data_IF_408459618780
#
_entry.id   IF_408459618780
#
_cell.length_a   1.000
_cell.length_b   1.000
_cell.length_c   1.000
_cell.angle_alpha   90.00
_cell.angle_beta   90.00
_cell.angle_gamma   90.00
#
_symmetry.space_group_name_H-M   'P 1'
#
loop_
_entity.id
_entity.type
_entity.pdbx_description
1 polymer ?
#
# COMPACT_ATOMS: atom_id res chain seq x y z
N UNK A 1 80.29 64.98 -31.61
CA UNK A 1 79.36 64.98 -30.27
C UNK A 1 78.23 64.49 -30.70
N UNK A 2 77.81 63.77 -31.81
CA UNK A 2 76.40 63.66 -32.78
C UNK A 2 76.91 62.15 -33.26
N UNK A 3 76.90 60.67 -32.87
CA UNK A 3 77.23 59.74 -33.70
C UNK A 3 75.94 58.25 -32.83
N UNK A 4 76.10 58.76 -31.65
CA UNK A 4 74.97 57.45 -30.63
C UNK A 4 74.10 57.47 -30.76
N UNK A 5 73.13 57.91 -31.48
CA UNK A 5 71.32 57.94 -31.72
C UNK A 5 71.23 57.19 -32.59
N UNK A 6 71.95 56.47 -33.98
CA UNK A 6 71.78 56.03 -35.05
C UNK A 6 71.56 54.71 -34.73
N UNK A 7 72.55 53.82 -33.66
CA UNK A 7 72.73 52.46 -33.21
C UNK A 7 71.81 51.97 -32.38
N UNK A 8 70.90 52.58 -31.52
CA UNK A 8 69.93 52.48 -30.71
C UNK A 8 68.64 51.98 -31.32
N UNK A 9 68.56 52.86 -32.41
CA UNK A 9 66.69 52.78 -33.32
C UNK A 9 66.99 51.31 -34.61
N UNK A 10 68.73 50.89 -34.95
CA UNK A 10 68.82 50.06 -35.98
C UNK A 10 68.38 48.72 -35.17
N UNK A 11 69.20 48.69 -33.48
CA UNK A 11 68.59 47.62 -32.75
C UNK A 11 67.60 47.37 -32.58
N UNK A 12 66.42 48.38 -31.98
CA UNK A 12 65.29 47.89 -31.70
C UNK A 12 64.74 47.48 -33.28
N UNK A 13 64.90 48.24 -34.46
CA UNK A 13 64.69 47.45 -35.62
C UNK A 13 64.70 46.35 -35.87
N UNK A 14 66.37 45.68 -35.76
CA UNK A 14 66.55 44.26 -35.85
C UNK A 14 66.09 43.77 -35.46
N UNK A 15 65.83 44.02 -34.03
CA UNK A 15 64.80 42.63 -32.90
C UNK A 15 63.53 42.78 -33.38
N UNK A 16 63.13 43.86 -33.64
CA UNK A 16 61.66 43.26 -34.22
C UNK A 16 61.55 43.20 -35.36
N UNK A 17 62.45 42.96 -36.77
CA UNK A 17 62.17 42.32 -37.50
C UNK A 17 63.11 40.81 -37.29
N UNK A 18 63.47 41.08 -36.47
CA UNK A 18 64.06 39.08 -36.05
C UNK A 18 62.96 38.50 -35.24
N UNK A 19 62.84 39.35 -34.56
CA UNK A 19 61.13 38.72 -33.41
C UNK A 19 59.86 38.76 -34.53
N UNK A 20 60.23 39.05 -35.64
CA UNK A 20 58.53 38.92 -36.86
C UNK A 20 59.00 37.50 -37.65
N UNK A 21 60.73 37.48 -38.16
CA UNK A 21 61.23 36.68 -38.87
C UNK A 21 61.21 34.89 -38.03
N UNK A 22 60.94 35.13 -36.84
CA UNK A 22 61.19 34.19 -35.91
C UNK A 22 59.94 33.59 -35.82
N UNK A 23 59.06 34.67 -35.49
CA UNK A 23 57.15 34.03 -35.53
C UNK A 23 56.68 33.66 -36.91
N UNK A 24 57.06 34.02 -38.19
CA UNK A 24 57.17 33.46 -39.49
C UNK A 24 57.54 32.04 -39.69
N UNK A 25 58.34 31.51 -38.76
CA UNK A 25 59.12 30.30 -39.11
C UNK A 25 59.38 29.26 -37.83
N UNK A 26 57.90 29.71 -37.55
CA UNK A 26 57.22 28.65 -36.78
C UNK A 26 57.37 27.03 -37.86
N UNK A 27 57.72 25.86 -37.31
CA UNK A 27 57.81 24.81 -37.87
C UNK A 27 56.50 24.38 -38.81
N UNK A 28 56.80 24.28 -40.09
CA UNK A 28 55.20 23.68 -40.91
C UNK A 28 54.56 22.94 -40.38
N UNK A 29 53.51 23.08 -38.92
CA UNK A 29 52.82 22.27 -39.09
C UNK A 29 51.17 22.88 -40.21
N UNK A 30 51.46 21.20 -40.85
CA UNK A 30 50.74 20.78 -42.13
C UNK A 30 48.89 21.61 -40.88
N UNK A 31 48.79 22.83 -41.65
CA UNK A 31 47.35 23.10 -41.17
C UNK A 31 46.39 22.37 -42.04
N UNK A 32 45.60 21.71 -40.63
CA UNK A 32 44.56 20.85 -41.37
C UNK A 32 43.53 21.80 -41.33
N UNK A 33 43.08 21.67 -42.65
CA UNK A 33 41.69 23.15 -43.02
C UNK A 33 40.67 22.28 -42.61
N UNK A 34 40.70 21.60 -40.84
CA UNK A 34 39.37 21.66 -40.27
C UNK A 34 38.70 23.19 -39.65
N UNK A 35 37.21 23.32 -39.73
CA UNK A 35 37.29 24.07 -38.88
C UNK A 35 37.23 23.82 -37.61
N UNK A 36 37.84 25.34 -36.93
CA UNK A 36 37.86 25.05 -35.23
C UNK A 36 36.72 25.86 -34.68
N UNK A 37 36.05 25.40 -33.45
CA UNK A 37 34.82 25.72 -33.29
C UNK A 37 34.95 26.59 -31.57
N UNK A 38 34.42 27.22 -30.92
CA UNK A 38 34.66 27.81 -29.85
C UNK A 38 33.59 28.63 -29.27
N UNK A 39 33.13 28.17 -27.90
CA UNK A 39 32.06 28.90 -27.30
C UNK A 39 32.80 30.21 -26.63
N UNK A 40 32.21 31.43 -26.66
CA UNK A 40 33.07 32.98 -26.18
C UNK A 40 31.09 33.19 -25.64
N UNK A 41 31.10 33.32 -23.97
CA UNK A 41 30.09 34.05 -23.64
C UNK A 41 28.51 32.82 -24.12
N UNK A 42 27.68 33.43 -24.89
CA UNK A 42 26.61 32.92 -25.54
C UNK A 42 26.61 32.83 -27.19
N UNK A 43 27.61 32.25 -27.67
CA UNK A 43 27.92 32.79 -28.88
C UNK A 43 28.39 31.65 -29.54
N UNK A 44 28.28 30.66 -30.26
CA UNK A 44 29.31 29.47 -30.51
C UNK A 44 29.69 30.13 -32.17
N UNK A 45 30.98 30.21 -32.09
CA UNK A 45 32.04 30.56 -33.40
C UNK A 45 32.73 29.06 -33.73
N UNK A 46 32.97 29.30 -35.01
CA UNK A 46 32.88 28.67 -36.23
C UNK A 46 34.33 29.63 -37.13
N UNK A 47 35.46 29.34 -37.09
CA UNK A 47 36.26 29.67 -37.44
C UNK A 47 37.26 28.51 -38.67
N UNK A 48 37.46 29.43 -39.98
CA UNK A 48 38.52 28.18 -40.58
C UNK A 48 39.39 29.23 -41.60
N UNK A 49 40.71 28.79 -41.53
CA UNK A 49 40.92 29.27 -42.55
C UNK A 49 41.28 28.81 -44.38
N UNK A 50 40.90 29.31 -45.19
CA UNK A 50 41.41 28.85 -46.77
C UNK A 50 42.53 29.42 -47.09
N UNK A 51 42.85 29.01 -48.69
CA UNK A 51 43.89 29.43 -48.90
C UNK A 51 44.60 31.38 -48.77
N UNK A 52 43.41 32.04 -48.80
CA UNK A 52 43.79 33.55 -49.02
C UNK A 52 42.34 34.08 -47.83
N UNK A 53 41.57 33.46 -47.29
CA UNK A 53 40.45 34.01 -46.48
C UNK A 53 40.14 33.45 -45.71
N UNK A 54 39.87 34.31 -44.30
CA UNK A 54 39.44 33.47 -42.94
C UNK A 54 37.87 33.31 -43.23
N UNK A 55 37.46 32.65 -43.22
CA UNK A 55 35.96 31.94 -42.91
C UNK A 55 35.39 32.39 -41.33
N UNK A 56 33.94 33.34 -40.89
CA UNK A 56 33.96 33.17 -39.41
C UNK A 56 32.37 33.56 -39.63
N UNK A 57 31.92 32.27 -38.54
CA UNK A 57 30.53 32.49 -38.27
C UNK A 57 30.04 32.49 -37.07
N UNK A 58 29.38 33.44 -36.40
CA UNK A 58 29.25 33.27 -34.93
C UNK A 58 27.68 32.95 -34.92
N UNK A 59 26.93 32.22 -34.10
CA UNK A 59 25.61 31.62 -34.15
C UNK A 59 25.45 32.27 -32.53
N UNK A 60 24.28 33.41 -31.98
CA UNK A 60 24.08 33.42 -31.22
C UNK A 60 23.08 32.66 -30.33
N UNK A 61 23.15 31.61 -29.49
CA UNK A 61 22.89 30.75 -28.83
C UNK A 61 21.05 31.11 -28.66
N UNK A 62 21.22 32.40 -27.68
CA UNK A 62 19.64 33.16 -27.09
C UNK A 62 18.58 33.55 -28.44
N UNK A 63 19.41 34.76 -28.99
CA UNK A 63 18.46 35.27 -29.95
C UNK A 63 18.49 34.52 -31.68
N UNK A 64 19.20 33.04 -31.86
CA UNK A 64 19.35 32.91 -32.99
C UNK A 64 19.66 33.08 -33.69
N UNK A 65 20.52 34.79 -34.13
CA UNK A 65 20.92 35.20 -34.93
C UNK A 65 22.31 34.77 -35.67
N UNK A 66 22.67 34.62 -36.66
CA UNK A 66 23.90 34.48 -37.23
C UNK A 66 24.52 35.66 -37.97
N UNK A 67 25.69 35.33 -37.79
CA UNK A 67 26.33 36.60 -37.88
C UNK A 67 27.62 35.84 -38.93
N UNK A 68 27.83 36.09 -40.29
CA UNK A 68 28.60 35.31 -40.87
C UNK A 68 29.61 36.36 -42.34
N UNK A 69 30.82 36.17 -42.16
CA UNK A 69 31.55 36.85 -43.16
C UNK A 69 32.71 35.83 -43.69
N UNK A 70 33.69 36.29 -44.88
CA UNK A 70 34.55 36.17 -45.37
C UNK A 70 35.77 37.25 -45.07
N UNK A 71 36.84 36.71 -44.65
CA UNK A 71 38.12 38.15 -44.33
C UNK A 71 39.18 37.64 -45.07
N UNK A 72 39.42 38.85 -45.62
CA UNK A 72 40.89 39.43 -46.76
C UNK A 72 41.92 39.78 -45.42
N UNK A 73 43.14 39.46 -46.29
CA UNK A 73 44.57 40.31 -45.62
C UNK A 73 44.00 42.21 -45.72
N UNK A 74 43.00 42.16 -46.68
CA UNK A 74 42.93 43.61 -46.30
C UNK A 74 41.93 44.45 -45.36
N UNK A 75 41.09 43.74 -44.78
CA UNK A 75 40.04 43.70 -43.72
C UNK A 75 40.85 44.24 -42.36
N UNK A 76 41.66 43.89 -41.98
CA UNK A 76 42.48 43.99 -40.70
C UNK A 76 43.01 45.24 -39.78
N UNK A 77 44.00 45.79 -41.41
CA UNK A 77 44.47 46.86 -41.58
C UNK A 77 46.14 46.29 -40.59
N UNK A 78 46.29 44.97 -40.79
CA UNK A 78 48.08 44.88 -40.35
C UNK A 78 48.48 44.19 -41.60
N UNK A 79 49.91 44.66 -41.43
CA UNK A 79 51.04 44.12 -42.08
C UNK A 79 51.60 43.08 -41.92
N UNK A 80 50.25 41.62 -41.55
CA UNK A 80 51.00 40.80 -41.09
C UNK A 80 50.03 39.37 -42.17
N UNK A 81 50.65 38.13 -42.32
CA UNK A 81 50.29 37.40 -43.54
C UNK A 81 48.70 37.05 -42.82
N UNK A 82 47.86 36.31 -44.21
CA UNK A 82 46.28 35.89 -42.77
C UNK A 82 46.86 34.74 -42.56
N UNK A 83 47.61 34.15 -42.63
CA UNK A 83 47.83 32.73 -41.30
C UNK A 83 48.05 33.27 -40.17
N UNK A 84 48.73 34.50 -40.06
CA UNK A 84 49.43 35.00 -38.58
C UNK A 84 48.29 35.50 -37.85
N UNK A 85 47.47 36.28 -39.03
CA UNK A 85 46.13 36.62 -38.11
C UNK A 85 45.27 35.67 -38.03
N UNK A 86 44.95 34.78 -38.42
CA UNK A 86 44.12 33.69 -38.17
C UNK A 86 44.74 32.82 -36.62
N UNK A 87 45.72 32.62 -36.55
CA UNK A 87 45.74 32.25 -35.36
C UNK A 87 46.34 33.09 -34.47
N UNK A 88 45.99 34.21 -34.19
CA UNK A 88 46.28 35.36 -33.12
C UNK A 88 44.21 35.04 -32.91
N UNK A 89 43.24 35.17 -34.09
CA UNK A 89 41.81 35.67 -33.83
C UNK A 89 41.82 33.71 -33.24
N UNK A 90 42.16 32.63 -33.42
CA UNK A 90 42.23 31.85 -32.82
C UNK A 90 42.33 31.58 -31.32
N UNK A 91 43.77 32.07 -31.38
CA UNK A 91 43.89 32.68 -29.72
C UNK A 91 43.46 33.26 -28.90
N UNK A 92 42.69 34.69 -29.30
CA UNK A 92 42.00 35.69 -28.50
C UNK A 92 39.92 34.64 -28.68
N UNK A 93 39.92 33.57 -29.36
CA UNK A 93 38.93 33.34 -28.77
C UNK A 93 38.80 32.13 -28.05
N UNK A 94 40.15 31.74 -27.80
CA UNK A 94 40.67 30.13 -26.77
C UNK A 94 40.77 31.19 -25.84
N UNK A 95 40.64 32.73 -25.75
CA UNK A 95 41.13 33.26 -24.11
C UNK A 95 42.24 32.89 -23.18
N UNK A 96 43.27 32.75 -24.31
CA UNK A 96 44.57 32.16 -24.02
C UNK A 96 45.09 33.81 -23.11
N UNK A 97 46.58 33.50 -22.51
CA UNK A 97 46.66 34.84 -21.20
C UNK A 97 47.65 35.79 -22.68
N UNK A 98 46.75 36.97 -22.34
CA UNK A 98 47.55 38.01 -23.40
C UNK A 98 46.22 37.83 -24.12
N UNK A 99 45.47 37.06 -24.70
CA UNK A 99 44.70 37.09 -25.77
C UNK A 99 43.08 37.46 -25.06
N UNK A 100 42.51 38.39 -26.60
CA UNK A 100 40.64 38.72 -25.77
C UNK A 100 40.00 39.27 -26.67
N UNK A 101 38.90 38.25 -27.19
CA UNK A 101 38.11 38.70 -28.20
C UNK A 101 36.79 39.76 -27.47
N UNK A 102 36.92 41.01 -27.59
CA UNK A 102 35.17 41.82 -27.35
C UNK A 102 34.53 41.64 -28.15
N UNK A 103 33.05 41.33 -28.21
CA UNK A 103 31.67 41.36 -28.68
C UNK A 103 30.93 42.45 -28.47
N UNK A 104 30.61 43.11 -29.56
CA UNK A 104 30.05 44.46 -29.41
C UNK A 104 28.64 44.04 -30.65
N UNK A 105 27.45 44.25 -30.40
CA UNK A 105 26.48 44.42 -31.56
C UNK A 105 25.94 45.88 -31.69
N UNK A 106 25.62 46.51 -33.11
CA UNK A 106 25.21 47.42 -33.23
C UNK A 106 24.13 47.51 -34.37
N UNK A 107 22.77 47.45 -34.06
CA UNK A 107 21.71 47.19 -35.05
C UNK A 107 22.21 45.62 -35.60
N UNK A 108 22.35 45.69 -36.94
CA UNK A 108 22.42 44.63 -37.75
C UNK A 108 24.02 44.14 -37.70
N UNK A 109 24.73 44.55 -36.95
CA UNK A 109 26.26 44.64 -37.68
C UNK A 109 26.73 44.53 -36.10
N UNK A 110 27.53 42.82 -36.05
CA UNK A 110 28.08 42.62 -35.00
C UNK A 110 29.52 43.36 -34.87
N UNK A 111 29.95 43.56 -33.99
CA UNK A 111 31.64 44.09 -33.95
C UNK A 111 32.77 43.38 -33.16
N UNK A 112 33.30 42.51 -33.69
CA UNK A 112 34.58 41.96 -32.73
C UNK A 112 35.94 42.41 -32.88
N UNK A 113 35.98 42.66 -31.32
CA UNK A 113 37.80 43.44 -31.60
C UNK A 113 38.23 42.76 -30.79
N UNK A 114 39.93 42.19 -31.44
CA UNK A 114 40.65 41.43 -30.64
C UNK A 114 41.86 42.08 -30.37
N UNK A 115 42.04 41.84 -29.24
CA UNK A 115 43.10 42.17 -28.51
C UNK A 115 44.08 41.25 -28.30
N UNK A 116 45.57 41.23 -28.85
CA UNK A 116 46.81 39.80 -28.00
C UNK A 116 48.11 40.71 -28.03
N UNK A 117 48.41 40.46 -27.04
CA UNK A 117 49.45 40.30 -26.59
C UNK A 117 51.00 39.06 -26.44
N UNK A 118 51.06 39.64 -27.65
CA UNK A 118 52.59 38.31 -27.97
C UNK A 118 53.65 38.63 -27.27
N UNK A 119 54.33 37.85 -26.52
CA UNK A 119 55.10 37.89 -25.51
C UNK A 119 55.39 39.04 -24.93
N UNK A 120 54.61 39.84 -24.75
CA UNK A 120 54.30 40.58 -23.76
C UNK A 120 54.76 42.06 -24.32
N UNK A 121 55.66 41.72 -25.13
CA UNK A 121 56.34 42.87 -26.26
C UNK A 121 55.76 43.82 -27.09
N UNK A 122 55.18 42.90 -27.74
CA UNK A 122 54.16 43.09 -29.19
C UNK A 122 52.60 43.03 -28.62
N UNK A 123 52.07 44.42 -29.19
CA UNK A 123 50.72 44.40 -28.91
C UNK A 123 49.71 44.76 -30.10
N UNK A 124 48.95 43.74 -30.90
CA UNK A 124 48.07 43.87 -31.78
C UNK A 124 46.24 44.45 -30.65
N UNK A 125 46.05 45.25 -32.00
CA UNK A 125 44.29 45.87 -31.42
C UNK A 125 43.75 45.82 -32.85
N UNK A 126 42.98 45.24 -33.13
CA UNK A 126 42.09 45.26 -34.46
C UNK A 126 40.58 44.69 -34.41
N UNK A 127 39.85 45.23 -35.19
CA UNK A 127 38.19 45.22 -35.32
C UNK A 127 37.50 44.50 -36.43
N UNK A 128 36.82 43.57 -36.66
CA UNK A 128 36.25 42.84 -37.48
C UNK A 128 34.59 43.20 -37.65
N UNK A 129 34.29 44.15 -38.87
CA UNK A 129 32.70 44.45 -38.95
C UNK A 129 31.81 42.87 -39.21
N UNK A 130 30.93 42.26 -39.14
CA UNK A 130 30.16 41.52 -39.45
C UNK A 130 28.95 41.49 -39.67
N UNK A 131 28.35 41.50 -40.60
CA UNK A 131 27.15 42.37 -40.90
C UNK A 131 25.67 40.89 -40.75
N UNK A 132 25.17 40.83 -40.10
CA UNK A 132 23.78 39.91 -40.08
C UNK A 132 23.37 38.93 -41.23
N UNK A 133 23.71 37.68 -40.87
CA UNK A 133 23.12 37.14 -42.02
C UNK A 133 22.03 36.68 -41.73
N UNK A 134 21.04 37.35 -42.72
CA UNK A 134 19.56 36.84 -42.32
C UNK A 134 18.76 35.25 -42.54
N UNK A 135 18.84 34.30 -42.08
CA UNK A 135 18.67 33.63 -42.08
C UNK A 135 17.62 33.32 -43.02
N UNK A 136 17.75 32.68 -43.68
CA UNK A 136 16.58 32.43 -44.43
C UNK A 136 15.14 31.47 -44.15
N UNK A 137 13.56 31.86 -44.28
CA UNK A 137 12.81 31.57 -43.89
C UNK A 137 12.86 29.77 -43.00
N UNK A 138 13.11 29.02 -44.13
CA UNK A 138 13.89 27.39 -44.11
C UNK A 138 14.37 27.28 -42.99
N UNK A 139 15.47 28.55 -42.62
CA UNK A 139 16.72 28.00 -41.61
C UNK A 139 16.19 28.26 -40.23
N UNK A 140 14.95 29.35 -39.77
CA UNK A 140 14.43 29.54 -38.94
C UNK A 140 13.54 28.94 -38.78
N UNK A 141 12.72 27.92 -39.38
CA UNK A 141 11.40 27.37 -39.16
C UNK A 141 11.79 26.21 -38.75
N UNK A 142 13.39 25.41 -39.11
CA UNK A 142 13.55 24.51 -38.81
C UNK A 142 14.38 24.53 -37.27
N UNK A 143 14.91 25.07 -36.94
CA UNK A 143 15.51 25.91 -35.64
C UNK A 143 13.86 25.94 -34.77
N UNK A 144 12.65 26.14 -35.10
CA UNK A 144 11.64 26.05 -34.42
C UNK A 144 10.71 24.96 -34.28
N UNK A 145 10.94 24.27 -35.42
CA UNK A 145 10.91 22.55 -35.39
C UNK A 145 11.36 22.06 -34.62
N UNK A 146 12.77 21.85 -34.58
CA UNK A 146 13.67 21.15 -33.15
C UNK A 146 13.42 21.76 -32.05
N UNK A 147 13.09 23.03 -31.89
CA UNK A 147 12.47 23.70 -30.25
C UNK A 147 11.06 22.58 -30.36
N UNK A 148 10.49 22.79 -30.63
CA UNK A 148 8.86 22.09 -30.66
C UNK A 148 9.13 20.88 -30.08
N UNK A 149 9.83 19.84 -31.00
CA UNK A 149 10.64 18.74 -30.67
C UNK A 149 10.88 18.29 -29.43
N UNK A 150 12.14 19.10 -28.73
CA UNK A 150 12.51 19.01 -27.76
C UNK A 150 11.57 19.37 -26.33
N UNK A 151 10.43 20.25 -26.37
CA UNK A 151 9.45 20.66 -25.69
C UNK A 151 8.56 19.39 -25.58
N UNK A 152 8.42 19.19 -26.78
CA UNK A 152 7.21 17.52 -26.81
C UNK A 152 7.55 16.47 -26.20
N UNK A 153 9.12 16.20 -26.66
CA UNK A 153 10.20 14.95 -25.60
C UNK A 153 10.08 15.29 -24.06
N UNK A 154 9.97 16.22 -23.87
CA UNK A 154 10.25 16.81 -22.23
C UNK A 154 8.60 17.04 -21.52
N UNK A 155 7.72 17.29 -22.03
CA UNK A 155 6.16 17.36 -21.77
C UNK A 155 5.94 15.74 -21.73
N UNK A 156 6.39 14.69 -22.54
CA UNK A 156 6.03 13.12 -22.55
C UNK A 156 7.04 12.48 -21.40
N UNK A 157 8.13 13.08 -21.56
CA UNK A 157 8.73 12.36 -20.28
C UNK A 157 8.09 12.59 -18.92
N UNK A 158 7.97 14.05 -18.42
CA UNK A 158 7.09 15.11 -17.11
C UNK A 158 6.07 13.97 -17.17
N UNK A 159 4.89 14.05 -18.28
CA UNK A 159 3.37 13.27 -18.49
C UNK A 159 4.08 11.48 -18.12
N UNK A 160 4.82 10.91 -18.67
CA UNK A 160 4.68 9.88 -17.91
C UNK A 160 6.08 9.14 -16.70
N UNK A 161 6.42 10.34 -15.92
CA UNK A 161 6.39 10.45 -14.77
C UNK A 161 5.30 10.52 -14.13
N UNK A 162 4.54 11.61 -14.04
CA UNK A 162 3.43 11.69 -13.74
C UNK A 162 2.68 11.08 -13.33
N UNK A 163 2.34 10.25 -14.31
CA UNK A 163 1.02 9.15 -14.71
C UNK A 163 2.01 7.72 -13.95
N UNK A 164 3.61 7.06 -13.55
CA UNK A 164 3.81 6.17 -12.88
C UNK A 164 4.19 6.74 -11.37
N UNK A 165 3.70 7.86 -11.13
CA UNK A 165 4.06 8.31 -9.70
C UNK A 165 1.74 8.21 -9.41
N UNK A 166 1.05 8.73 -10.19
CA UNK A 166 -0.07 8.33 -10.11
C UNK A 166 -0.76 6.60 -9.67
N UNK A 167 -0.32 5.80 -10.61
CA UNK A 167 -0.21 4.37 -10.40
C UNK A 167 0.03 3.83 -9.47
N UNK A 168 1.37 4.33 -9.07
CA UNK A 168 2.14 3.44 -7.58
C UNK A 168 1.13 4.26 -6.37
N UNK A 169 0.88 5.47 -6.12
CA UNK A 169 0.38 6.27 -5.36
C UNK A 169 -1.71 5.64 -5.04
N UNK A 170 -1.76 5.12 -6.25
CA UNK A 170 -2.96 4.39 -6.64
C UNK A 170 -2.97 3.01 -5.89
N UNK A 171 -2.01 2.43 -6.16
CA UNK A 171 -1.78 0.92 -5.87
C UNK A 171 -1.79 1.00 -4.22
N UNK A 172 -0.73 1.83 -3.81
CA UNK A 172 -0.38 1.68 -2.10
C UNK A 172 -1.80 2.12 -1.60
N UNK A 173 -2.52 3.27 -1.88
CA UNK A 173 -3.91 3.48 -1.42
C UNK A 173 -4.96 2.03 -1.37
N UNK A 174 -4.81 1.70 -2.59
CA UNK A 174 -5.75 0.28 -2.53
C UNK A 174 -5.12 -0.77 -1.75
N UNK A 175 -4.31 -0.90 -1.49
CA UNK A 175 -3.62 -2.24 -0.54
C UNK A 175 -4.00 -1.81 0.96
N UNK A 176 -3.53 -0.23 1.20
CA UNK A 176 -4.32 0.54 2.71
C UNK A 176 -5.97 0.23 2.59
N UNK A 177 -6.63 0.19 1.66
CA UNK A 177 -7.68 0.07 1.85
C UNK A 177 -8.53 -1.45 1.99
N UNK A 178 -7.55 -2.35 1.92
CA UNK A 178 -7.93 -3.53 1.65
C UNK A 178 -7.38 -4.34 3.29
N UNK A 179 -6.52 -3.59 3.61
CA UNK A 179 -6.12 -4.23 4.61
C UNK A 179 -7.08 -3.74 6.27
N UNK A 180 -7.62 -2.07 5.95
CA UNK A 180 -8.23 -1.95 6.79
C UNK A 180 -9.89 -2.59 6.67
N UNK A 181 -10.20 -2.88 5.90
CA UNK A 181 -11.53 -3.55 5.21
C UNK A 181 -11.77 -5.14 6.05
N UNK A 182 -10.33 -5.63 5.66
CA UNK A 182 -10.22 -7.12 6.21
C UNK A 182 -9.77 -7.35 8.11
N UNK A 183 -9.30 -5.73 7.97
CA UNK A 183 -9.48 -5.70 9.77
C UNK A 183 -10.55 -5.78 10.38
N UNK A 184 -11.54 -4.92 9.62
CA UNK A 184 -12.94 -4.74 10.33
C UNK A 184 -14.08 -5.98 10.42
N UNK A 185 -13.26 -6.62 9.22
CA UNK A 185 -14.41 -8.01 8.56
C UNK A 185 -13.81 -8.77 10.11
N UNK A 186 -12.33 -9.00 10.40
CA UNK A 186 -12.59 -10.02 11.99
C UNK A 186 -12.95 -9.39 13.12
N UNK A 187 -12.95 -8.27 13.48
CA UNK A 187 -12.96 -7.31 14.46
C UNK A 187 -15.05 -7.93 14.27
N UNK A 188 -15.84 -7.64 13.17
CA UNK A 188 -16.84 -8.18 13.15
C UNK A 188 -17.43 -8.74 13.58
N UNK A 189 -16.67 -10.35 12.79
CA UNK A 189 -16.29 -11.65 13.15
C UNK A 189 -16.38 -12.30 14.47
N UNK A 190 -15.43 -11.75 15.32
CA UNK A 190 -15.24 -11.83 16.44
C UNK A 190 -16.60 -11.45 17.51
N UNK A 191 -16.94 -10.37 17.25
CA UNK A 191 -17.64 -9.48 17.72
C UNK A 191 -19.42 -10.10 17.80
N UNK A 192 -19.59 -10.91 16.60
CA UNK A 192 -20.97 -11.91 15.95
C UNK A 192 -20.55 -12.89 17.05
N UNK A 193 -19.12 -13.56 17.02
CA UNK A 193 -19.23 -15.23 17.95
C UNK A 193 -19.50 -14.55 18.56
N UNK A 194 -19.26 -13.54 19.55
CA UNK A 194 -19.06 -13.28 21.47
C UNK A 194 -20.62 -12.95 21.99
N UNK A 195 -21.67 -12.29 20.59
CA UNK A 195 -22.71 -11.70 20.60
C UNK A 195 -23.86 -13.38 20.93
N UNK A 196 -23.32 -14.61 19.80
CA UNK A 196 -24.10 -15.92 20.15
C UNK A 196 -23.57 -16.55 20.97
N UNK A 197 -22.78 -16.65 21.56
CA UNK A 197 -22.68 -17.13 22.97
C UNK A 197 -22.92 -16.19 24.04
N UNK A 198 -23.21 -15.04 24.28
CA UNK A 198 -23.78 -14.53 25.04
C UNK A 198 -25.60 -14.50 25.51
N UNK A 199 -25.67 -14.52 24.04
CA UNK A 199 -27.21 -14.90 23.54
C UNK A 199 -27.65 -16.36 24.13
N UNK A 200 -27.22 -17.08 23.53
CA UNK A 200 -27.05 -18.39 23.77
C UNK A 200 -27.12 -18.50 25.52
N UNK A 201 -25.96 -18.07 26.54
CA UNK A 201 -25.85 -18.31 27.72
C UNK A 201 -27.18 -17.31 28.66
N UNK A 202 -27.73 -16.28 28.22
CA UNK A 202 -28.43 -15.57 28.35
C UNK A 202 -30.42 -16.48 28.24
N UNK A 203 -30.19 -16.68 27.15
CA UNK A 203 -31.46 -18.15 26.65
C UNK A 203 -31.53 -19.22 27.53
N UNK A 204 -30.60 -19.80 27.67
CA UNK A 204 -29.91 -20.86 28.66
C UNK A 204 -30.63 -19.92 30.19
N UNK A 205 -29.94 -19.24 30.80
CA UNK A 205 -30.95 -18.79 31.97
C UNK A 205 -31.95 -18.64 32.27
N UNK A 206 -32.07 -18.19 31.12
CA UNK A 206 -34.13 -17.40 30.98
C UNK A 206 -34.98 -18.42 31.02
N UNK A 207 -34.37 -19.94 30.40
CA UNK A 207 -35.16 -21.21 30.56
C UNK A 207 -35.24 -21.89 31.65
N UNK A 208 -34.35 -22.17 32.86
CA UNK A 208 -34.61 -22.68 34.07
C UNK A 208 -34.38 -22.07 35.33
N UNK A 209 -35.57 -21.06 35.12
CA UNK A 209 -35.30 -19.83 36.40
C UNK A 209 -34.95 -20.25 37.87
N UNK A 210 -33.56 -19.79 37.64
CA UNK A 210 -32.36 -19.17 38.71
C UNK A 210 -31.96 -20.42 39.28
N UNK A 211 -31.39 -21.58 38.28
CA UNK A 211 -29.56 -22.18 38.72
C UNK A 211 -29.55 -22.78 37.54
N UNK A 212 -28.47 -22.40 37.59
CA UNK A 212 -27.09 -23.18 36.50
C UNK A 212 -27.61 -24.50 36.23
N UNK A 213 -27.74 -25.02 35.66
CA UNK A 213 -27.94 -26.29 35.53
C UNK A 213 -27.09 -26.79 33.97
N UNK A 214 -25.84 -27.36 34.05
CA UNK A 214 -25.45 -27.76 32.70
C UNK A 214 -25.88 -28.59 32.23
N UNK A 215 -25.89 -28.45 30.23
CA UNK A 215 -26.65 -29.28 29.35
C UNK A 215 -26.11 -30.61 29.40
N UNK A 216 -24.76 -31.02 29.78
CA UNK A 216 -24.62 -32.56 30.17
C UNK A 216 -24.94 -33.31 31.24
N UNK A 217 -25.80 -32.50 32.19
CA UNK A 217 -26.57 -33.15 33.18
C UNK A 217 -27.49 -34.63 32.97
N UNK A 218 -26.69 -35.53 33.43
CA UNK A 218 -26.89 -36.56 33.52
C UNK A 218 -28.12 -37.53 34.98
N UNK A 219 -28.33 -36.32 35.90
CA UNK A 219 -29.08 -36.03 37.01
C UNK A 219 -29.40 -35.15 37.49
N UNK A 220 -31.02 -34.84 37.78
CA UNK A 220 -31.70 -33.65 38.15
C UNK A 220 -32.11 -33.67 38.76
N UNK A 221 -32.14 -33.01 39.87
CA UNK A 221 -33.36 -32.80 41.37
C UNK A 221 -33.73 -31.13 41.37
N UNK A 222 -35.37 -31.60 41.61
CA UNK A 222 -36.01 -30.75 41.12
C UNK A 222 -36.41 -30.38 42.64
N UNK A 223 -36.01 -29.11 43.14
CA UNK A 223 -37.02 -28.84 45.16
C UNK A 223 -38.26 -28.67 44.70
N UNK A 224 -39.18 -28.50 45.50
CA UNK A 224 -40.50 -28.18 45.81
C UNK A 224 -40.89 -26.89 45.23
N UNK A 225 -40.61 -26.11 45.40
CA UNK A 225 -41.10 -24.65 44.68
C UNK A 225 -40.74 -24.30 43.83
N UNK A 226 -40.34 -24.85 42.45
CA UNK A 226 -40.02 -23.99 41.25
C UNK A 226 -41.46 -24.37 39.77
N UNK A 227 -41.32 -23.51 39.87
CA UNK A 227 -42.06 -23.10 38.68
C UNK A 227 -41.65 -23.64 37.25
N UNK A 228 -40.97 -24.93 37.54
CA UNK A 228 -40.44 -25.70 36.34
C UNK A 228 -41.60 -26.41 35.30
N UNK A 229 -41.62 -25.23 33.99
CA UNK A 229 -41.98 -25.89 33.23
C UNK A 229 -41.58 -27.20 32.46
N UNK A 230 -42.21 -28.38 32.74
CA UNK A 230 -41.61 -29.84 32.58
C UNK A 230 -42.25 -30.03 31.05
N UNK A 231 -42.64 -29.29 30.25
CA UNK A 231 -42.53 -29.38 28.74
C UNK A 231 -40.76 -29.10 28.40
N UNK A 232 -40.34 -28.57 29.25
CA UNK A 232 -38.87 -28.15 28.93
C UNK A 232 -37.92 -29.04 29.00
N UNK A 233 -38.09 -30.40 30.03
CA UNK A 233 -36.91 -31.33 30.35
C UNK A 233 -37.07 -32.02 29.11
N UNK A 234 -37.32 -31.89 28.35
CA UNK A 234 -37.16 -32.56 27.10
C UNK A 234 -35.76 -31.87 25.89
N UNK A 235 -35.52 -30.92 26.77
CA UNK A 235 -34.23 -30.26 25.58
C UNK A 235 -32.54 -30.69 26.63
N UNK A 236 -32.98 -31.52 28.01
CA UNK A 236 -31.95 -32.18 28.12
C UNK A 236 -31.51 -33.80 28.02
N UNK A 237 -30.84 -33.89 26.81
CA UNK A 237 -30.79 -34.66 25.77
C UNK A 237 -29.87 -35.82 26.46
N UNK A 238 -28.69 -35.52 27.45
CA UNK A 238 -28.20 -36.09 28.70
C UNK A 238 -28.88 -36.91 29.72
N UNK A 239 -30.04 -36.59 30.07
CA UNK A 239 -30.82 -36.50 31.15
C UNK A 239 -30.66 -38.18 30.98
N UNK A 240 -30.58 -38.77 32.30
CA UNK A 240 -30.71 -40.27 32.79
C UNK A 240 -31.50 -40.29 33.85
N UNK A 241 -31.42 -39.33 35.17
CA UNK A 241 -32.48 -39.70 36.20
C UNK A 241 -32.79 -38.35 36.75
N UNK A 242 -33.90 -38.38 37.28
CA UNK A 242 -34.36 -36.90 37.47
C UNK A 242 -35.40 -37.38 39.04
N UNK A 243 -34.63 -36.64 39.98
CA UNK A 243 -35.69 -36.71 41.46
C UNK A 243 -36.15 -35.35 41.94
N UNK A 244 -37.55 -35.43 42.38
CA UNK A 244 -38.71 -34.41 42.67
C UNK A 244 -38.90 -34.45 43.92
N UNK A 245 -38.66 -33.54 44.72
CA UNK A 245 -38.35 -33.66 46.07
C UNK A 245 -38.27 -32.13 46.91
N UNK A 246 -39.63 -31.97 47.72
CA UNK A 246 -40.93 -32.87 47.39
C UNK A 246 -41.18 -32.35 46.11
N UNK A 247 -42.10 -32.92 46.10
CA UNK A 247 -43.34 -32.83 44.23
C UNK A 247 -44.66 -32.07 44.98
N UNK A 248 -44.47 -31.08 44.20
CA UNK A 248 -45.52 -29.87 44.10
C UNK A 248 -46.98 -30.80 43.22
N UNK A 249 -46.74 -30.88 42.13
CA UNK A 249 -47.44 -31.47 40.50
C UNK A 249 -48.91 -32.21 40.95
N UNK A 250 -49.93 -32.47 40.71
CA UNK A 250 -51.00 -33.22 40.52
C UNK A 250 -50.06 -34.46 40.00
N UNK A 251 -49.70 -34.56 38.56
CA UNK A 251 -49.34 -35.88 37.94
C UNK A 251 -47.89 -35.28 37.04
N UNK A 252 -47.72 -36.22 35.95
CA UNK A 252 -46.51 -35.65 35.45
C UNK A 252 -46.62 -35.63 33.52
N UNK A 253 -48.07 -35.35 33.57
CA UNK A 253 -48.65 -35.32 32.27
C UNK A 253 -47.77 -34.17 31.35
N UNK A 254 -47.24 -33.03 31.66
CA UNK A 254 -45.91 -32.27 31.43
C UNK A 254 -44.81 -32.65 31.12
N UNK A 255 -44.36 -34.14 31.85
CA UNK A 255 -43.10 -34.14 31.46
C UNK A 255 -42.28 -35.19 30.50
N UNK A 256 -42.33 -34.05 29.32
CA UNK A 256 -41.61 -34.99 28.41
C UNK A 256 -39.69 -35.35 28.46
N UNK A 257 -39.58 -36.77 28.74
CA UNK A 257 -38.55 -36.89 29.19
C UNK A 257 -37.59 -38.30 28.14
N UNK A 258 -37.64 -38.15 26.84
CA UNK A 258 -37.35 -39.48 26.26
C UNK A 258 -36.45 -40.38 26.54
N UNK A 259 -34.88 -39.81 27.31
CA UNK A 259 -33.69 -40.48 28.00
C UNK A 259 -33.90 -40.82 29.28
N UNK A 260 -34.49 -40.27 30.08
CA UNK A 260 -34.36 -40.88 31.48
C UNK A 260 -34.73 -42.22 31.65
N UNK A 261 -33.84 -42.73 32.44
CA UNK A 261 -33.76 -44.20 32.87
C UNK A 261 -34.35 -44.45 34.08
N UNK A 262 -34.00 -42.77 35.36
CA UNK A 262 -34.51 -43.10 36.13
C UNK A 262 -35.31 -42.04 37.23
N UNK A 263 -36.22 -42.30 37.79
CA UNK A 263 -36.99 -41.54 37.98
C UNK A 263 -37.73 -41.37 40.01
N UNK A 264 -37.38 -41.18 40.33
CA UNK A 264 -37.31 -40.46 42.09
C UNK A 264 -37.90 -39.39 42.09
N UNK A 265 -39.61 -39.48 42.75
CA UNK A 265 -40.70 -39.11 42.99
C UNK A 265 -40.81 -39.28 44.96
N UNK A 266 -40.64 -37.44 45.71
CA UNK A 266 -41.00 -38.08 46.77
C UNK A 266 -42.29 -36.98 47.19
N UNK A 267 -43.40 -37.27 47.37
CA UNK A 267 -44.74 -36.64 47.79
C UNK A 267 -44.41 -35.80 49.06
N UNK A 268 -43.52 -35.50 49.50
CA UNK A 268 -43.17 -34.74 50.75
C UNK A 268 -44.36 -35.10 51.81
N UNK A 269 -45.22 -36.35 51.84
CA UNK A 269 -46.29 -36.57 53.10
C UNK A 269 -47.70 -35.67 52.12
N UNK A 270 -47.88 -34.78 51.23
CA UNK A 270 -48.58 -34.16 50.69
C UNK A 270 -49.60 -34.63 50.14
N UNK A 271 -51.04 -34.72 49.73
CA UNK A 271 -51.96 -35.50 49.15
C UNK A 271 -51.71 -34.51 47.85
N UNK A 272 -51.09 -34.09 47.45
CA UNK A 272 -50.84 -33.42 45.97
C UNK A 272 -50.82 -33.78 44.83
N UNK A 273 -49.58 -34.93 44.89
CA UNK A 273 -49.43 -36.44 44.14
C UNK A 273 -50.13 -37.01 44.15
N UNK A 274 -51.56 -36.95 43.11
CA UNK A 274 -52.38 -38.31 42.89
C UNK A 274 -52.47 -38.96 42.03
N UNK A 275 -51.47 -38.70 40.95
CA UNK A 275 -51.26 -39.73 39.55
C UNK A 275 -50.02 -39.73 38.70
N UNK A 276 -49.75 -40.64 38.50
CA UNK A 276 -48.84 -40.67 37.58
C UNK A 276 -48.65 -40.97 36.22
N UNK A 277 -49.61 -40.25 35.53
CA UNK A 277 -50.09 -39.67 34.01
C UNK A 277 -49.23 -38.92 33.56
N UNK A 278 -48.77 -39.03 32.83
CA UNK A 278 -47.30 -38.52 32.21
C UNK A 278 -46.23 -39.05 31.85
N UNK A 279 -46.35 -40.72 32.43
CA UNK A 279 -44.91 -41.34 32.40
C UNK A 279 -45.18 -42.31 31.08
N UNK A 280 -46.20 -42.35 30.69
CA UNK A 280 -45.80 -42.36 29.00
C UNK A 280 -44.96 -41.90 28.12
N UNK A 281 -45.01 -40.54 28.89
CA UNK A 281 -43.96 -39.71 27.94
C UNK A 281 -42.55 -40.51 28.42
N UNK A 282 -41.93 -41.21 29.08
CA UNK A 282 -40.81 -41.50 29.51
C UNK A 282 -40.62 -42.98 29.19
N UNK A 283 -40.11 -43.36 27.77
CA UNK A 283 -40.34 -44.35 27.03
C UNK A 283 -38.87 -45.58 27.28
N UNK A 284 -38.30 -44.75 28.22
CA UNK A 284 -36.83 -45.35 28.58
C UNK A 284 -36.71 -45.76 29.86
N UNK A 285 -37.93 -45.40 30.43
CA UNK A 285 -37.55 -45.44 32.70
C UNK A 285 -37.47 -47.01 32.45
N UNK A 286 -36.46 -46.94 33.41
CA UNK A 286 -35.78 -48.53 33.72
C UNK A 286 -36.46 -48.85 35.03
N UNK A 287 -36.40 -47.53 35.93
CA UNK A 287 -36.40 -47.23 37.66
C UNK A 287 -37.66 -46.67 38.22
N UNK A 288 -38.22 -46.92 38.63
CA UNK A 288 -39.37 -45.50 39.72
C UNK A 288 -39.20 -46.01 40.92
N UNK A 289 -39.09 -44.78 41.70
CA UNK A 289 -39.13 -45.01 43.23
C UNK A 289 -40.14 -44.07 43.55
N UNK A 290 -40.87 -44.17 44.25
CA UNK A 290 -41.89 -43.36 44.77
C UNK A 290 -41.83 -43.12 46.31
N UNK A 291 -41.90 -41.86 47.05
CA UNK A 291 -42.21 -42.21 48.41
C UNK A 291 -42.57 -40.86 49.12
N UNK A 292 -43.36 -41.49 50.20
CA UNK A 292 -44.46 -40.23 50.81
C UNK A 292 -45.47 -39.52 50.14
N UNK A 293 -46.36 -40.47 49.09
CA UNK A 293 -47.22 -39.92 48.39
C UNK A 293 -48.22 -40.72 49.07
N UNK A 294 -49.38 -39.66 50.01
CA UNK A 294 -50.57 -40.72 50.33
C UNK A 294 -51.39 -40.45 49.62
N UNK A 295 -51.64 -39.43 48.70
CA UNK A 295 -52.36 -38.91 47.47
C UNK A 295 -52.82 -39.93 46.33
N UNK A 296 -51.20 -40.70 46.24
CA UNK A 296 -51.29 -41.45 45.61
C UNK A 296 -52.26 -42.86 45.25
N UNK A 297 -53.38 -43.71 44.65
CA UNK A 297 -54.24 -44.64 45.02
C UNK A 297 -54.13 -45.74 43.81
N UNK A 298 -53.92 -45.09 42.58
CA UNK A 298 -53.99 -46.28 41.56
C UNK A 298 -52.78 -46.15 40.46
N UNK A 299 -52.24 -47.05 40.76
CA UNK A 299 -50.74 -46.98 39.89
C UNK A 299 -51.05 -48.23 38.77
N UNK A 300 -51.75 -49.19 39.72
CA UNK A 300 -51.72 -50.18 38.67
C UNK A 300 -52.30 -49.91 36.92
N UNK A 301 -53.00 -49.23 36.90
CA UNK A 301 -54.31 -48.91 35.85
C UNK A 301 -53.29 -47.75 35.03
N UNK A 302 -52.60 -47.12 35.41
CA UNK A 302 -52.06 -45.74 34.91
C UNK A 302 -50.37 -46.13 34.25
N UNK A 303 -49.70 -47.54 34.38
CA UNK A 303 -48.85 -47.80 33.83
C UNK A 303 -49.34 -48.41 32.47
N UNK A 304 -48.59 -48.07 31.56
CA UNK A 304 -49.07 -48.66 30.25
C UNK A 304 -48.01 -50.23 29.83
N UNK A 305 -49.02 -50.87 29.29
CA UNK A 305 -48.37 -52.15 28.83
C UNK A 305 -46.97 -52.68 28.29
N UNK A 306 -46.70 -51.20 27.75
CA UNK A 306 -44.98 -51.10 27.07
C UNK A 306 -44.55 -50.12 27.50
N UNK A 307 -44.36 -50.22 28.97
CA UNK A 307 -43.38 -49.85 29.80
C UNK A 307 -41.85 -50.57 29.94
N UNK A 308 -40.83 -50.25 30.22
CA UNK A 308 -40.01 -50.78 30.40
C UNK A 308 -39.09 -50.98 31.77
N UNK A 309 -39.77 -50.74 32.46
CA UNK A 309 -39.45 -50.76 34.13
C UNK A 309 -39.46 -51.73 34.49
N UNK A 310 -38.13 -51.66 35.17
CA UNK A 310 -37.60 -53.36 36.03
C UNK A 310 -37.80 -53.35 37.18
N UNK A 311 -37.51 -52.16 38.24
CA UNK A 311 -37.71 -52.06 39.24
C UNK A 311 -38.74 -50.92 39.31
N UNK A 312 -39.26 -51.19 40.80
CA UNK A 312 -40.49 -50.48 41.22
C UNK A 312 -40.04 -50.58 42.72
N UNK A 313 -40.33 -49.36 43.53
CA UNK A 313 -39.63 -48.97 45.01
C UNK A 313 -40.73 -48.18 45.29
N UNK A 314 -41.75 -48.46 46.26
CA UNK A 314 -43.00 -47.63 46.88
C UNK A 314 -42.60 -48.01 48.57
N UNK A 315 -42.76 -46.48 49.09
CA UNK A 315 -42.93 -46.17 50.84
C UNK A 315 -43.57 -45.14 50.77
N UNK A 316 -44.14 -45.39 52.06
CA UNK A 316 -44.99 -44.36 52.39
C UNK A 316 -46.40 -43.83 51.51
N UNK A 317 -46.73 -44.60 50.61
CA UNK A 317 -48.40 -44.14 50.10
C UNK A 317 -49.58 -45.10 50.58
N UNK A 318 -50.04 -44.39 51.68
CA UNK A 318 -51.44 -45.25 52.06
C UNK A 318 -52.41 -45.61 51.29
N UNK A 319 -52.69 -44.51 50.10
CA UNK A 319 -53.59 -45.10 49.11
C UNK A 319 -53.40 -46.37 47.98
N UNK A 320 -52.52 -46.69 48.10
CA UNK A 320 -52.10 -47.25 46.88
C UNK A 320 -53.10 -48.89 47.48
N UNK A 321 -53.53 -49.89 46.54
CA UNK A 321 -53.68 -51.07 46.81
C UNK A 321 -52.40 -52.12 46.40
N UNK A 322 -52.31 -52.09 47.07
CA UNK A 322 -50.58 -53.32 47.59
C UNK A 322 -50.74 -54.62 46.65
N UNK A 323 -52.27 -55.09 47.20
CA UNK A 323 -51.99 -56.80 46.54
C UNK A 323 -52.46 -56.36 45.00
N UNK A 324 -53.68 -55.56 44.59
CA UNK A 324 -53.16 -55.47 42.81
C UNK A 324 -51.89 -54.83 42.29
N UNK A 325 -51.09 -54.00 43.20
CA UNK A 325 -49.90 -54.02 42.42
C UNK A 325 -48.60 -55.17 41.98
N UNK A 326 -48.99 -55.94 43.40
CA UNK A 326 -48.14 -57.12 43.60
C UNK A 326 -48.65 -58.13 42.64
N UNK A 327 -49.30 -58.18 42.32
CA UNK A 327 -50.33 -59.55 41.07
C UNK A 327 -49.73 -58.72 40.28
N UNK A 328 -49.48 -57.24 39.93
CA UNK A 328 -48.57 -56.24 38.35
C UNK A 328 -47.93 -56.62 38.63
N UNK A 329 -47.15 -56.21 39.21
CA UNK A 329 -45.72 -56.71 38.88
C UNK A 329 -45.43 -57.72 38.93
N UNK A 330 -45.97 -59.14 39.03
CA UNK A 330 -45.59 -60.43 38.60
C UNK A 330 -46.07 -61.03 37.45
N UNK A 331 -47.02 -60.08 36.42
CA UNK A 331 -47.19 -60.40 35.42
C UNK A 331 -46.11 -59.94 34.67
N UNK A 332 -45.91 -58.59 34.81
CA UNK A 332 -45.01 -57.85 34.02
C UNK A 332 -43.47 -58.08 34.36
N UNK A 333 -42.76 -58.95 35.16
CA UNK A 333 -42.00 -59.40 35.46
C UNK A 333 -40.41 -57.92 36.31
N UNK A 334 -41.80 -57.33 36.89
CA UNK A 334 -40.98 -55.64 37.63
C UNK A 334 -40.29 -56.08 38.97
N UNK A 335 -39.60 -55.71 39.37
CA UNK A 335 -38.65 -56.01 40.75
C UNK A 335 -39.72 -55.33 41.78
N UNK A 336 -40.36 -55.35 42.67
CA UNK A 336 -41.14 -54.74 43.43
C UNK A 336 -40.63 -54.76 44.59
N UNK A 337 -39.82 -54.03 45.05
CA UNK A 337 -39.05 -53.29 46.71
C UNK A 337 -40.21 -52.90 47.39
N UNK A 338 -40.99 -53.41 48.40
CA UNK A 338 -41.69 -52.68 49.65
C UNK A 338 -40.39 -52.38 50.60
N UNK A 339 -40.27 -51.07 51.48
CA UNK A 339 -39.79 -50.40 52.52
C UNK A 339 -40.33 -49.38 53.32
#
# INVERSE_FOLDING_TARGET
MVVNNCFGLFYVFQIACDSIINFLALPNVIMSCSPEAFIVKHYTILTSLNSRTIYLKLTDTIGYICYETHLEAGDFHLSLPVESVYQLITQCFAEDIGYSADIGISGKTMTIRFRARVNNYIFFDFQVNIKEKTISSDGQLTLNFNRIEERLDQVERKANEMMMSVERQTTETMSEVERKTNQLYSILESRITKLESCLANAEIAIRLNSSVVPFSISALSVPADNYLRLEKLQYLYNLQRISFTPMSLPDLSGCVCPTVKELYLDGGGTTNFRSIAGIELMPNLESLTIMNAPGLTQISDMLPMTHKIKYLRIKGCAGINMDGLTIYCRVNHIGLTRT
#
